data_IF_381021490194
#
_entry.id   IF_381021490194
#
_cell.length_a   1.000
_cell.length_b   1.000
_cell.length_c   1.000
_cell.angle_alpha   90.00
_cell.angle_beta   90.00
_cell.angle_gamma   90.00
#
_symmetry.space_group_name_H-M   'P 1'
#
loop_
_entity.id
_entity.type
_entity.pdbx_description
1 polymer ?
#
# COMPACT_ATOMS: atom_id res chain seq x y z
N UNK A 1 -16.15 -12.05 6.29
CA UNK A 1 -16.08 -11.60 4.55
C UNK A 1 -15.77 -12.15 3.45
N UNK A 2 -16.32 -11.73 2.73
CA UNK A 2 -16.39 -12.16 0.89
C UNK A 2 -14.42 -12.25 0.91
N UNK A 3 -14.21 -13.16 0.45
CA UNK A 3 -12.89 -13.33 -0.11
C UNK A 3 -12.77 -12.75 -1.70
N UNK A 4 -13.81 -12.80 -1.98
CA UNK A 4 -13.79 -12.27 -4.13
C UNK A 4 -13.65 -11.04 -3.65
N UNK A 5 -13.79 -10.44 -2.89
CA UNK A 5 -13.69 -8.54 -2.67
C UNK A 5 -12.23 -8.56 -2.30
N UNK A 6 -11.43 -9.39 -1.44
CA UNK A 6 -9.78 -9.35 -0.83
C UNK A 6 -9.01 -8.96 -1.69
N UNK A 7 -8.11 -7.83 -1.68
CA UNK A 7 -6.80 -7.49 -2.59
C UNK A 7 -5.56 -7.99 -1.38
N UNK A 8 -4.81 -9.23 -2.14
CA UNK A 8 -3.48 -9.81 -1.35
C UNK A 8 -2.31 -9.12 -2.02
N UNK A 9 -1.31 -7.79 -1.05
CA UNK A 9 -0.46 -7.59 -1.28
C UNK A 9 0.81 -8.72 -1.68
N UNK A 10 1.66 -8.67 -2.54
CA UNK A 10 2.80 -9.63 -3.15
C UNK A 10 3.60 -9.58 -2.09
N UNK A 11 4.05 -8.68 -1.41
CA UNK A 11 5.26 -8.25 -0.46
C UNK A 11 5.42 -9.44 0.50
N UNK A 12 4.41 -10.26 0.88
CA UNK A 12 4.53 -11.30 1.74
C UNK A 12 6.02 -12.50 1.36
N UNK A 13 5.31 -12.15 -0.35
CA UNK A 13 6.35 -13.25 -1.29
C UNK A 13 7.44 -12.75 -2.01
N UNK A 14 8.41 -11.65 -1.22
CA UNK A 14 8.87 -10.59 -1.89
C UNK A 14 10.98 -11.45 -1.79
N UNK A 15 10.45 -12.79 -1.73
CA UNK A 15 11.56 -13.75 -2.40
C UNK A 15 10.78 -14.81 -3.05
N UNK A 16 10.08 -14.85 -3.70
CA UNK A 16 9.55 -15.74 -4.81
C UNK A 16 9.65 -14.89 -5.71
N UNK A 17 9.03 -15.78 -7.08
CA UNK A 17 9.15 -15.20 -8.47
C UNK A 17 7.59 -14.93 -8.19
N UNK A 18 7.54 -14.06 -9.26
CA UNK A 18 5.66 -13.30 -9.22
C UNK A 18 4.91 -14.50 -9.88
N UNK A 19 5.22 -15.56 -10.95
CA UNK A 19 4.74 -16.44 -11.22
C UNK A 19 4.22 -17.79 -10.07
N UNK A 20 5.50 -18.01 -9.21
CA UNK A 20 4.73 -18.52 -8.09
C UNK A 20 4.02 -18.24 -7.12
N UNK A 21 4.15 -16.62 -6.67
CA UNK A 21 3.60 -15.88 -6.10
C UNK A 21 1.89 -15.49 -6.09
N UNK A 22 1.72 -15.89 -7.68
CA UNK A 22 0.81 -15.80 -8.43
C UNK A 22 -0.16 -17.40 -8.34
N UNK A 23 0.46 -18.28 -8.46
CA UNK A 23 -0.13 -19.31 -8.60
C UNK A 23 -0.71 -19.70 -6.89
N UNK A 24 0.34 -19.60 -6.14
CA UNK A 24 0.02 -19.30 -4.62
C UNK A 24 -1.75 -18.84 -4.50
N UNK A 25 -1.28 -17.52 -4.81
CA UNK A 25 -2.71 -16.68 -4.71
C UNK A 25 -4.14 -17.22 -5.39
N UNK A 26 -3.85 -17.56 -6.95
CA UNK A 26 -4.64 -18.12 -7.26
C UNK A 26 -5.34 -19.85 -6.57
N UNK A 27 -4.56 -20.67 -5.97
CA UNK A 27 -4.90 -21.97 -5.16
C UNK A 27 -5.07 -21.41 -4.33
N UNK A 28 -5.17 -20.12 -3.48
CA UNK A 28 -6.31 -19.44 -2.28
C UNK A 28 -7.18 -19.12 -2.70
N UNK A 29 -7.88 -19.14 -3.59
CA UNK A 29 -8.94 -18.39 -4.65
C UNK A 29 -8.83 -17.05 -4.48
N UNK A 30 -7.89 -16.40 -3.91
CA UNK A 30 -7.30 -14.61 -4.32
C UNK A 30 -7.26 -14.69 -5.88
N UNK A 31 -7.86 -13.33 -6.46
CA UNK A 31 -7.86 -12.66 -7.93
C UNK A 31 -7.64 -11.52 -7.72
N UNK A 32 -7.53 -10.77 -6.69
CA UNK A 32 -7.46 -9.30 -6.70
C UNK A 32 -6.01 -8.89 -5.79
N UNK A 33 -5.09 -8.30 -6.87
CA UNK A 33 -4.00 -8.26 -6.08
C UNK A 33 -3.28 -6.62 -6.28
N UNK A 34 -2.46 -6.65 -4.66
CA UNK A 34 -1.77 -4.84 -4.50
C UNK A 34 -0.36 -5.77 -4.91
N UNK A 35 -0.13 -5.23 -6.40
CA UNK A 35 1.73 -5.73 -6.74
C UNK A 35 2.88 -4.61 -5.77
N UNK A 36 3.45 -5.45 -5.15
CA UNK A 36 4.81 -4.83 -4.65
C UNK A 36 5.75 -4.59 -5.63
N UNK A 37 6.19 -3.65 -5.72
CA UNK A 37 7.42 -2.92 -6.61
C UNK A 37 8.68 -3.37 -6.12
N UNK A 38 8.99 -4.66 -5.68
CA UNK A 38 10.61 -4.80 -4.63
C UNK A 38 11.01 -5.77 -6.13
N UNK A 39 11.98 -6.56 -6.66
CA UNK A 39 12.49 -6.44 -7.48
C UNK A 39 12.53 -8.06 -8.04
N UNK A 40 11.73 -8.87 -6.91
CA UNK A 40 11.53 -9.84 -6.74
C UNK A 40 10.12 -10.19 -7.86
N UNK A 41 9.57 -9.09 -8.13
CA UNK A 41 7.84 -8.95 -8.55
C UNK A 41 8.11 -8.28 -10.10
N UNK A 42 9.39 -7.85 -10.61
CA UNK A 42 9.99 -7.40 -11.56
C UNK A 42 9.88 -5.74 -11.95
N UNK A 43 9.79 -5.24 -11.07
CA UNK A 43 10.18 -3.45 -10.90
C UNK A 43 10.82 -2.78 -10.33
N UNK A 44 12.38 -3.09 -11.15
CA UNK A 44 13.20 -2.23 -10.44
C UNK A 44 13.48 -0.87 -10.39
N UNK A 45 12.38 -0.19 -10.98
CA UNK A 45 12.33 1.18 -11.07
C UNK A 45 12.56 2.15 -12.67
N UNK A 46 13.01 1.15 -13.65
CA UNK A 46 12.96 1.10 -15.29
C UNK A 46 12.09 -0.33 -16.02
N UNK A 47 10.99 -0.14 -15.47
CA UNK A 47 10.74 -1.34 -16.91
C UNK A 47 10.41 -1.31 -18.02
N UNK A 48 11.10 -2.01 -18.28
CA UNK A 48 11.94 -2.52 -20.02
C UNK A 48 10.72 -2.91 -20.68
N UNK A 49 9.91 -2.61 -21.66
CA UNK A 49 8.90 -2.63 -22.23
C UNK A 49 8.27 -4.78 -22.49
N UNK A 50 9.59 -5.49 -22.19
CA UNK A 50 9.11 -6.98 -21.80
C UNK A 50 8.46 -7.49 -20.95
N UNK A 51 8.61 -6.65 -19.64
CA UNK A 51 8.29 -6.88 -18.40
C UNK A 51 6.71 -6.46 -18.11
N UNK A 52 6.56 -5.68 -18.90
CA UNK A 52 5.24 -4.85 -18.82
C UNK A 52 4.12 -6.27 -19.31
N UNK A 53 4.54 -6.36 -20.62
CA UNK A 53 3.85 -7.61 -21.99
C UNK A 53 3.90 -8.97 -21.10
N UNK A 54 4.88 -9.13 -20.09
CA UNK A 54 5.02 -10.57 -19.11
C UNK A 54 3.86 -10.23 -18.44
N UNK A 55 4.20 -9.56 -17.73
CA UNK A 55 3.37 -8.97 -16.38
C UNK A 55 1.35 -9.37 -17.07
N UNK A 56 1.45 -8.50 -17.94
CA UNK A 56 -0.05 -8.45 -18.46
C UNK A 56 -0.13 -10.22 -18.86
N UNK A 57 0.76 -10.89 -19.36
CA UNK A 57 0.25 -12.22 -19.95
C UNK A 57 0.11 -13.05 -18.77
N UNK A 58 0.96 -12.71 -17.83
CA UNK A 58 0.87 -13.41 -16.52
C UNK A 58 -1.06 -12.90 -15.78
N UNK A 59 -1.11 -11.89 -15.70
CA UNK A 59 -2.16 -12.07 -15.36
C UNK A 59 -3.43 -12.10 -15.69
N UNK A 60 -3.42 -12.33 -17.20
CA UNK A 60 -4.60 -13.06 -17.89
C UNK A 60 -4.61 -14.29 -17.47
N UNK A 61 -3.68 -15.29 -18.00
CA UNK A 61 -3.25 -16.84 -17.23
C UNK A 61 -4.08 -17.23 -16.37
N UNK A 62 -3.52 -16.41 -14.79
CA UNK A 62 -4.53 -16.55 -14.07
C UNK A 62 -5.74 -15.87 -13.45
N UNK A 63 -6.02 -15.15 -14.56
CA UNK A 63 -7.19 -14.21 -14.33
C UNK A 63 -7.18 -13.45 -13.12
N UNK A 64 -6.28 -12.97 -13.19
CA UNK A 64 -5.96 -12.10 -11.99
C UNK A 64 -5.91 -10.88 -11.70
N UNK A 65 -6.67 -9.71 -10.98
CA UNK A 65 -6.68 -8.35 -11.17
C UNK A 65 -5.55 -7.95 -10.58
N UNK A 66 -4.79 -6.44 -11.03
CA UNK A 66 -4.18 -5.82 -10.86
C UNK A 66 -4.76 -4.43 -10.12
N UNK A 67 -4.63 -4.16 -8.63
CA UNK A 67 -5.76 -3.29 -8.55
C UNK A 67 -4.81 -2.26 -7.76
N UNK A 68 -3.65 -2.38 -7.08
CA UNK A 68 -2.62 -1.54 -6.93
C UNK A 68 -1.44 -1.75 -7.15
N UNK A 69 -0.69 -0.75 -7.37
CA UNK A 69 0.76 -0.68 -7.47
C UNK A 69 1.69 -0.60 -5.98
N UNK A 70 2.49 -0.97 -5.52
CA UNK A 70 3.06 -0.51 -4.53
C UNK A 70 4.04 -0.61 -4.38
N UNK A 71 5.13 0.72 -4.47
CA UNK A 71 6.28 0.71 -4.97
C UNK A 71 7.51 0.61 -3.84
N UNK A 72 8.59 0.15 -3.67
CA UNK A 72 9.51 0.10 -2.55
C UNK A 72 10.06 1.01 -2.51
N UNK A 73 9.49 1.83 -1.50
CA UNK A 73 9.76 3.56 -1.00
C UNK A 73 9.90 3.54 0.45
N UNK A 74 10.53 3.77 1.39
CA UNK A 74 10.43 4.10 2.88
C UNK A 74 11.69 4.69 2.91
N UNK A 75 12.83 4.26 3.23
CA UNK A 75 14.25 5.18 3.89
C UNK A 75 15.36 4.91 3.08
N UNK A 76 15.11 4.05 2.49
CA UNK A 76 16.36 3.72 1.49
C UNK A 76 16.03 2.71 0.11
N UNK A 77 16.13 2.86 -1.21
CA UNK A 77 17.05 4.54 -1.83
C UNK A 77 16.25 5.38 -2.39
N UNK A 78 15.09 5.21 -1.95
CA UNK A 78 14.29 6.82 -2.02
C UNK A 78 13.24 6.79 -1.10
N UNK A 79 13.14 8.37 -0.20
CA UNK A 79 12.76 8.86 0.36
C UNK A 79 12.17 10.44 0.54
N UNK A 80 10.90 10.58 0.06
CA UNK A 80 10.22 11.67 -0.26
C UNK A 80 10.90 12.83 0.90
N UNK A 81 10.92 12.02 2.86
CA UNK A 81 11.15 13.08 3.18
C UNK A 81 12.77 13.42 3.72
N UNK A 82 13.49 13.14 2.66
CA UNK A 82 15.03 13.27 2.89
C UNK A 82 15.80 14.65 3.09
N UNK A 83 16.48 14.51 3.45
CA UNK A 83 17.33 15.93 3.71
C UNK A 83 17.74 16.44 2.61
N UNK A 84 18.40 15.79 1.80
CA UNK A 84 19.23 15.76 0.62
C UNK A 84 18.23 16.03 -0.75
N UNK A 85 18.33 16.96 -1.19
CA UNK A 85 17.66 17.33 -2.30
C UNK A 85 17.69 16.33 -3.79
N UNK A 86 18.83 16.00 -3.87
CA UNK A 86 18.99 15.02 -4.60
C UNK A 86 18.38 13.53 -4.48
N UNK A 87 18.19 13.35 -3.32
CA UNK A 87 17.13 12.15 -2.59
C UNK A 87 15.99 12.07 -3.22
N UNK A 88 15.21 13.25 -2.73
CA UNK A 88 14.09 13.93 -3.11
C UNK A 88 13.76 13.86 -4.40
N UNK A 89 14.64 14.71 -5.84
CA UNK A 89 14.40 14.63 -7.00
C UNK A 89 14.37 13.27 -7.53
N UNK A 90 15.56 12.07 -6.98
CA UNK A 90 15.28 10.46 -7.72
C UNK A 90 14.08 10.15 -6.96
N UNK A 91 13.39 10.63 -6.13
CA UNK A 91 12.49 9.63 -5.15
C UNK A 91 11.27 9.85 -6.08
N UNK A 92 11.14 11.58 -6.98
CA UNK A 92 10.30 12.15 -7.55
C UNK A 92 9.96 11.50 -8.75
N UNK A 93 11.45 11.45 -9.60
CA UNK A 93 11.27 10.95 -10.88
C UNK A 93 10.92 9.26 -10.95
N UNK A 94 11.37 8.51 -9.64
CA UNK A 94 10.92 7.03 -9.24
C UNK A 94 9.22 7.12 -9.12
N UNK A 95 8.58 8.11 -8.21
CA UNK A 95 7.50 8.12 -8.49
C UNK A 95 6.78 8.41 -9.77
N UNK A 96 7.00 8.75 -10.91
CA UNK A 96 6.76 9.45 -12.16
C UNK A 96 6.73 8.07 -12.81
N UNK A 97 8.09 7.24 -12.74
CA UNK A 97 8.46 6.25 -13.61
C UNK A 97 6.99 5.05 -12.86
N UNK A 98 6.70 5.17 -12.08
CA UNK A 98 5.68 4.04 -11.12
C UNK A 98 4.22 4.62 -11.88
N UNK A 99 3.74 5.57 -11.50
CA UNK A 99 2.76 6.29 -12.54
C UNK A 99 2.63 5.59 -14.03
N UNK A 100 3.64 5.85 -15.18
CA UNK A 100 3.79 5.49 -16.18
C UNK A 100 3.49 4.09 -16.53
N UNK A 101 4.53 2.68 -15.79
CA UNK A 101 4.12 1.73 -15.90
C UNK A 101 2.83 1.39 -14.87
N UNK A 102 2.12 1.86 -14.19
CA UNK A 102 0.88 1.88 -13.52
C UNK A 102 -0.13 1.89 -15.04
N UNK A 103 -0.33 2.95 -15.79
CA UNK A 103 -0.53 3.44 -16.67
C UNK A 103 -0.64 2.11 -17.45
N UNK A 104 0.74 1.60 -18.03
CA UNK A 104 0.82 0.82 -19.52
C UNK A 104 1.04 -0.51 -18.82
N UNK A 105 0.51 -0.69 -17.81
CA UNK A 105 -0.17 -2.38 -17.27
C UNK A 105 -0.78 -2.28 -16.73
N UNK A 106 -2.13 -1.26 -17.01
CA UNK A 106 -3.60 -0.77 -16.19
C UNK A 106 -3.83 -1.06 -14.84
N UNK A 107 -3.19 -0.86 -14.36
CA UNK A 107 -3.09 -0.47 -12.77
C UNK A 107 -3.57 0.59 -12.10
N UNK A 108 -4.91 0.35 -11.59
CA UNK A 108 -5.53 1.82 -11.60
C UNK A 108 -5.42 2.75 -10.50
N UNK A 109 -4.29 2.20 -9.58
CA UNK A 109 -3.85 2.97 -8.21
C UNK A 109 -2.27 2.95 -7.97
N UNK A 110 -1.91 3.81 -7.65
CA UNK A 110 -0.57 3.83 -6.98
C UNK A 110 -0.78 4.34 -5.81
N UNK A 111 -0.11 3.57 -4.76
CA UNK A 111 0.63 3.98 -3.53
C UNK A 111 2.02 4.64 -3.01
N UNK A 112 1.45 5.60 -2.43
CA UNK A 112 2.53 6.40 -2.51
C UNK A 112 3.24 6.71 -0.94
N UNK A 113 4.34 5.85 -0.77
CA UNK A 113 4.99 6.01 0.88
C UNK A 113 5.48 7.19 1.24
N UNK A 114 4.92 7.95 2.32
CA UNK A 114 5.24 9.60 2.53
C UNK A 114 6.76 9.30 3.07
N UNK A 115 7.67 8.54 3.17
CA UNK A 115 8.99 7.97 3.84
C UNK A 115 8.99 8.32 4.98
N UNK A 116 10.77 8.49 5.23
CA UNK A 116 10.79 8.61 7.18
C UNK A 116 11.61 9.51 7.28
N UNK A 117 11.81 10.57 8.39
CA UNK A 117 13.10 11.51 8.96
C UNK A 117 13.58 10.91 9.76
N UNK A 118 14.68 10.95 9.98
CA UNK A 118 15.76 11.17 11.02
C UNK A 118 15.15 11.58 12.32
N UNK A 119 15.44 10.71 13.84
CA UNK A 119 14.89 11.30 14.65
C UNK A 119 15.41 12.71 15.26
N UNK A 120 16.76 12.57 14.92
CA UNK A 120 17.38 14.12 15.42
C UNK A 120 16.93 15.34 13.99
N UNK A 121 15.79 14.80 13.02
CA UNK A 121 15.66 15.98 12.02
C UNK A 121 14.56 16.63 12.28
N UNK A 122 14.49 17.54 11.62
CA UNK A 122 13.18 18.84 11.84
C UNK A 122 12.41 18.09 11.48
N UNK A 123 11.44 17.98 11.98
CA UNK A 123 9.60 17.16 11.75
C UNK A 123 9.09 18.01 10.24
N UNK A 124 9.00 19.52 10.60
CA UNK A 124 8.47 20.17 10.06
C UNK A 124 9.07 20.52 8.53
N UNK A 125 9.82 20.51 9.04
CA UNK A 125 11.49 20.77 7.44
C UNK A 125 10.73 18.89 6.52
N UNK A 126 10.55 18.04 7.12
CA UNK A 126 10.30 16.43 6.29
C UNK A 126 9.09 16.85 5.90
N UNK A 127 7.83 17.17 6.79
CA UNK A 127 6.50 17.37 6.15
C UNK A 127 6.23 18.46 4.86
N UNK A 128 7.12 19.34 4.95
CA UNK A 128 7.05 20.41 3.70
C UNK A 128 7.69 19.55 2.31
N UNK A 129 9.23 18.93 2.82
CA UNK A 129 10.16 18.91 1.72
C UNK A 129 8.99 17.23 0.93
N UNK A 130 8.58 16.33 1.70
CA UNK A 130 7.88 15.66 1.77
C UNK A 130 6.44 15.79 0.49
N UNK A 131 6.14 16.85 1.03
CA UNK A 131 4.63 17.77 0.16
C UNK A 131 5.54 17.89 -0.82
N UNK A 132 6.10 18.40 -1.09
CA UNK A 132 6.91 18.73 -2.13
C UNK A 132 6.96 17.14 -3.25
N UNK A 133 7.70 16.31 -3.15
CA UNK A 133 7.85 15.03 -3.93
C UNK A 133 6.36 14.92 -4.39
N UNK A 134 5.50 14.50 -3.19
CA UNK A 134 4.40 13.72 -3.21
C UNK A 134 3.35 14.35 -4.02
N UNK A 135 3.44 15.68 -4.05
CA UNK A 135 2.65 16.48 -4.91
C UNK A 135 3.16 16.68 -6.73
N UNK A 136 4.14 16.05 -7.09
CA UNK A 136 4.57 16.11 -8.21
C UNK A 136 4.10 14.15 -8.86
N UNK A 137 4.17 13.65 -7.57
CA UNK A 137 3.81 11.61 -8.07
C UNK A 137 2.31 12.05 -8.22
N UNK A 138 1.92 13.02 -7.34
CA UNK A 138 -0.01 13.19 -7.92
C UNK A 138 -0.26 13.84 -9.03
N UNK A 139 0.55 14.62 -9.47
CA UNK A 139 0.51 15.39 -10.58
C UNK A 139 0.67 14.49 -11.94
N UNK A 140 2.28 13.71 -12.01
CA UNK A 140 1.93 12.42 -12.74
C UNK A 140 1.20 11.47 -13.19
N UNK A 141 0.67 10.64 -11.84
CA UNK A 141 -0.62 10.05 -12.13
C UNK A 141 -1.70 10.29 -12.40
N UNK A 142 -2.22 11.78 -12.24
CA UNK A 142 -3.66 12.49 -12.77
C UNK A 142 -3.11 12.52 -14.28
N UNK A 143 -2.21 13.06 -14.63
CA UNK A 143 -1.79 13.40 -16.14
C UNK A 143 -2.30 12.01 -16.66
N UNK A 144 -2.41 10.82 -16.05
CA UNK A 144 -1.96 9.36 -16.36
C UNK A 144 -3.18 8.45 -16.40
N UNK A 145 -4.05 8.63 -15.57
CA UNK A 145 -5.49 8.45 -14.90
C UNK A 145 -5.27 7.56 -13.82
N UNK A 146 -3.73 7.47 -13.41
CA UNK A 146 -3.92 6.53 -12.19
C UNK A 146 -4.43 7.73 -11.10
N UNK A 147 -4.86 6.41 -9.73
CA UNK A 147 -5.34 7.21 -8.92
C UNK A 147 -4.36 7.20 -8.20
N UNK A 148 -3.65 8.23 -7.38
CA UNK A 148 -2.79 8.29 -6.44
C UNK A 148 -3.62 8.20 -4.67
N UNK A 149 -2.65 7.28 -4.06
CA UNK A 149 -3.21 7.11 -2.57
C UNK A 149 -2.16 7.47 -1.79
N UNK A 150 -1.93 8.00 -0.69
CA UNK A 150 -1.04 7.82 0.34
C UNK A 150 -1.50 6.86 1.50
N UNK A 151 -0.38 6.23 1.80
CA UNK A 151 -0.38 5.21 2.64
C UNK A 151 -0.22 6.32 4.35
N UNK A 152 -1.67 5.97 5.53
CA UNK A 152 -1.63 6.58 6.34
C UNK A 152 -0.80 6.01 7.47
N UNK A 153 -0.33 6.72 8.41
CA UNK A 153 0.33 6.12 9.48
C UNK A 153 1.90 5.69 9.16
N UNK A 154 2.39 5.58 8.02
CA UNK A 154 3.39 5.83 7.74
C UNK A 154 5.10 6.55 7.83
N UNK A 155 4.28 7.78 7.81
CA UNK A 155 5.42 9.01 8.16
C UNK A 155 5.59 9.03 9.88
N UNK A 156 7.02 8.82 10.26
CA UNK A 156 7.39 9.17 11.45
C UNK A 156 7.11 10.46 12.08
N UNK A 157 7.28 11.66 10.81
CA UNK A 157 7.14 13.29 11.21
C UNK A 157 5.52 13.63 11.13
N UNK A 158 4.84 12.42 10.80
CA UNK A 158 3.38 12.91 10.79
C UNK A 158 2.47 11.61 10.83
N UNK A 159 2.51 11.82 11.92
CA UNK A 159 2.35 10.09 12.71
C UNK A 159 0.54 10.73 13.14
N UNK A 160 0.10 9.49 12.93
CA UNK A 160 -1.35 9.48 13.13
C UNK A 160 -2.39 10.08 12.21
N UNK A 161 -3.76 10.02 12.42
CA UNK A 161 -4.73 10.46 11.19
C UNK A 161 -4.35 12.06 11.55
N UNK A 162 -4.22 12.53 12.65
CA UNK A 162 -3.63 14.09 12.23
C UNK A 162 -2.61 14.61 12.03
N UNK A 163 -1.64 13.58 11.91
CA UNK A 163 -0.50 13.86 10.89
C UNK A 163 -0.37 13.99 9.78
N UNK A 164 -1.51 12.73 9.37
CA UNK A 164 -1.76 12.79 8.07
C UNK A 164 -2.52 13.16 7.21
N UNK A 165 -3.49 14.07 7.87
CA UNK A 165 -4.14 15.05 7.61
C UNK A 165 -3.46 16.37 7.04
N UNK A 166 -2.58 17.08 8.20
CA UNK A 166 -1.47 18.02 7.67
C UNK A 166 -1.27 17.37 6.44
N UNK A 167 -0.16 16.58 6.62
CA UNK A 167 0.10 16.22 5.37
C UNK A 167 -0.44 16.21 4.13
N UNK A 168 -1.93 15.73 3.91
CA UNK A 168 -2.98 15.95 2.59
C UNK A 168 -3.06 17.31 2.35
N UNK A 169 -2.83 18.22 3.22
CA UNK A 169 -3.08 19.62 3.45
C UNK A 169 -2.35 20.37 2.73
N UNK A 170 -1.10 19.78 2.69
CA UNK A 170 0.48 20.33 2.61
C UNK A 170 0.34 19.88 0.98
N UNK A 171 0.60 18.43 0.61
CA UNK A 171 0.22 18.27 -0.83
C UNK A 171 -0.84 18.79 -1.68
N UNK A 172 -1.92 19.61 -1.03
CA UNK A 172 -2.81 20.12 -1.69
C UNK A 172 -3.49 19.28 -2.96
N UNK A 173 -3.14 18.16 -3.23
CA UNK A 173 -3.94 16.86 -4.83
C UNK A 173 -5.26 17.26 -4.32
N UNK A 174 -6.10 17.12 -5.12
CA UNK A 174 -8.03 17.00 -4.64
C UNK A 174 -7.91 15.70 -4.77
N UNK A 175 -7.17 15.32 -5.96
CA UNK A 175 -7.21 13.47 -6.50
C UNK A 175 -6.55 12.68 -5.74
N UNK A 176 -5.71 13.23 -4.30
CA UNK A 176 -5.06 12.14 -3.85
C UNK A 176 -6.44 11.28 -2.52
N UNK A 177 -6.21 10.15 -2.66
CA UNK A 177 -7.05 9.48 -1.69
C UNK A 177 -6.16 8.97 -0.28
N UNK A 178 -6.69 8.24 0.52
CA UNK A 178 -6.16 7.76 1.35
C UNK A 178 -5.84 6.56 1.90
N UNK A 179 -4.96 5.70 1.80
CA UNK A 179 -4.97 3.83 2.09
C UNK A 179 -5.06 4.05 3.46
N UNK A 180 -5.73 3.76 4.56
CA UNK A 180 -5.53 3.50 5.92
C UNK A 180 -4.89 2.50 6.25
N UNK A 181 -4.13 2.66 7.26
CA UNK A 181 -3.64 1.15 7.94
C UNK A 181 -4.18 1.32 9.00
N UNK A 182 -5.10 -0.69 9.03
CA UNK A 182 -5.92 -0.53 10.44
C UNK A 182 -4.70 -0.74 11.43
N UNK A 183 -4.09 -1.84 11.28
CA UNK A 183 -2.73 -1.80 12.14
C UNK A 183 -2.41 -0.46 13.07
N UNK A 184 -1.91 0.09 12.35
CA UNK A 184 -1.68 1.66 13.07
C UNK A 184 -2.68 2.03 13.80
N UNK A 185 -3.87 2.37 13.05
CA UNK A 185 -5.31 2.87 13.50
C UNK A 185 -5.07 2.46 14.87
N UNK A 186 -4.92 1.04 15.27
CA UNK A 186 -5.41 0.31 16.13
C UNK A 186 -4.15 0.26 17.78
N UNK A 187 -3.03 0.62 16.99
CA UNK A 187 -1.80 1.16 17.48
C UNK A 187 -2.10 2.21 18.42
N UNK A 188 -2.68 3.22 17.32
CA UNK A 188 -2.32 4.66 18.24
C UNK A 188 -3.78 5.16 18.78
N UNK A 189 -4.58 4.03 19.21
CA UNK A 189 -6.07 4.26 20.06
C UNK A 189 -6.90 4.98 18.84
N UNK A 190 -6.84 5.02 17.55
CA UNK A 190 -7.50 5.45 16.91
C UNK A 190 -9.14 5.36 16.02
N UNK A 191 -9.82 5.50 15.79
CA UNK A 191 -11.01 4.48 15.45
C UNK A 191 -11.33 5.17 13.32
N UNK A 192 -11.95 3.97 12.80
CA UNK A 192 -13.15 4.51 11.53
C UNK A 192 -13.18 5.50 11.94
N UNK A 193 -14.13 5.76 12.93
CA UNK A 193 -15.06 6.73 12.85
C UNK A 193 -14.53 8.26 12.99
N UNK A 194 -13.19 8.29 13.50
CA UNK A 194 -11.84 9.51 13.54
C UNK A 194 -11.53 9.60 12.46
N UNK A 195 -11.29 8.79 11.70
CA UNK A 195 -11.03 8.71 10.05
C UNK A 195 -11.93 9.01 9.05
N UNK A 196 -13.36 8.53 9.07
CA UNK A 196 -13.94 8.94 8.88
C UNK A 196 -14.78 10.15 8.70
N UNK A 197 -14.53 10.93 9.89
CA UNK A 197 -14.74 12.16 9.58
C UNK A 197 -13.42 13.24 9.43
N UNK A 198 -12.47 12.82 9.72
CA UNK A 198 -11.31 13.74 9.55
C UNK A 198 -10.94 13.63 7.63
N UNK A 199 -11.81 12.58 6.98
CA UNK A 199 -10.83 12.56 5.30
C UNK A 199 -12.35 13.04 4.85
N UNK A 200 -13.42 12.76 5.78
CA UNK A 200 -14.68 12.90 4.83
C UNK A 200 -14.55 12.55 3.02
N UNK A 201 -14.81 11.01 2.98
CA UNK A 201 -15.32 10.35 1.40
C UNK A 201 -13.60 10.83 0.70
N UNK A 202 -12.60 10.84 1.20
CA UNK A 202 -10.70 10.61 0.67
C UNK A 202 -10.78 9.19 0.69
N UNK A 203 -11.10 8.19 2.04
CA UNK A 203 -10.76 7.37 2.20
C UNK A 203 -10.80 6.02 0.79
N UNK A 204 -10.10 5.44 0.65
CA UNK A 204 -9.71 4.43 -0.91
C UNK A 204 -10.02 3.16 -0.32
N UNK A 205 -9.39 2.34 0.53
CA UNK A 205 -9.79 1.77 1.14
C UNK A 205 -8.72 1.48 2.33
N UNK A 206 -8.50 0.07 3.20
CA UNK A 206 -8.11 -0.40 4.52
C UNK A 206 -7.18 -1.13 3.98
N UNK A 207 -6.23 -0.97 4.58
CA UNK A 207 -4.87 -2.39 4.90
C UNK A 207 -4.66 -2.62 5.74
N UNK A 208 -4.94 -4.38 5.71
CA UNK A 208 -5.24 -5.08 7.45
C UNK A 208 -4.58 -5.75 7.32
N UNK A 209 -3.72 -6.13 8.78
CA UNK A 209 -2.14 -6.69 9.32
C UNK A 209 -2.74 -6.88 10.77
N UNK A 210 -2.08 -7.90 11.93
CA UNK A 210 -2.17 -8.12 12.82
C UNK A 210 -0.98 -7.25 13.88
N UNK A 211 -1.08 -6.25 14.49
CA UNK A 211 0.07 -5.86 14.84
C UNK A 211 0.74 -4.74 14.09
N UNK A 212 2.38 -4.25 14.91
CA UNK A 212 2.90 -3.36 14.57
C UNK A 212 3.81 -4.39 13.86
N UNK A 213 4.05 -5.59 13.69
CA UNK A 213 4.82 -6.05 12.76
C UNK A 213 4.25 -7.17 11.84
N UNK A 214 2.95 -6.56 10.90
CA UNK A 214 2.14 -6.84 10.23
C UNK A 214 2.44 -8.04 9.89
N UNK A 215 2.09 -9.19 11.11
CA UNK A 215 1.55 -10.21 11.01
C UNK A 215 0.22 -11.20 10.45
N UNK A 216 0.15 -11.91 10.09
CA UNK A 216 -1.21 -12.58 9.95
C UNK A 216 -1.91 -12.73 11.10
N UNK A 217 -3.23 -12.55 10.79
CA UNK A 217 -4.23 -12.21 11.79
C UNK A 217 -4.67 -13.56 12.48
N UNK A 218 -4.96 -13.63 13.62
CA UNK A 218 -5.12 -14.92 14.52
C UNK A 218 -6.38 -15.05 14.72
N UNK A 219 -7.21 -15.36 15.86
CA UNK A 219 -8.29 -15.95 16.48
C UNK A 219 -8.29 -14.77 17.81
N UNK A 220 -7.20 -14.86 17.86
CA UNK A 220 -6.74 -13.48 19.05
C UNK A 220 -6.98 -12.07 18.76
N UNK A 221 -7.08 -11.79 17.62
CA UNK A 221 -7.22 -10.60 16.86
C UNK A 221 -8.54 -9.67 17.42
N UNK A 222 -9.20 -10.12 18.28
CA UNK A 222 -10.26 -9.27 18.25
C UNK A 222 -10.44 -7.62 18.13
N UNK A 223 -9.68 -6.83 18.39
CA UNK A 223 -9.89 -5.55 17.78
C UNK A 223 -9.52 -5.37 16.12
N UNK A 224 -8.98 -6.35 15.49
CA UNK A 224 -8.63 -6.59 14.22
C UNK A 224 -9.75 -7.22 13.47
N UNK A 225 -10.63 -7.90 14.00
CA UNK A 225 -11.68 -8.36 13.45
C UNK A 225 -12.84 -7.49 13.85
N UNK A 226 -13.12 -6.51 14.39
CA UNK A 226 -13.99 -5.78 14.97
C UNK A 226 -14.23 -4.54 14.00
N UNK A 227 -12.94 -3.77 13.68
CA UNK A 227 -12.96 -3.45 12.89
C UNK A 227 -13.17 -3.80 11.65
N UNK A 228 -12.52 -4.68 11.01
CA UNK A 228 -13.14 -5.39 9.56
C UNK A 228 -14.40 -5.45 9.68
N UNK A 229 -15.24 -6.07 10.74
CA UNK A 229 -16.58 -5.84 10.59
C UNK A 229 -17.66 -4.33 10.57
N UNK A 230 -16.65 -4.08 11.06
CA UNK A 230 -17.24 -2.11 10.62
C UNK A 230 -17.22 -1.81 9.51
N UNK A 231 -16.28 -2.09 8.79
CA UNK A 231 -16.09 -1.16 7.40
C UNK A 231 -16.97 -1.17 6.60
N UNK A 232 -18.35 -1.94 6.12
CA UNK A 232 -19.36 -1.64 5.83
C UNK A 232 -20.15 -1.25 6.13
N UNK A 233 -20.09 -0.26 7.39
CA UNK A 233 -20.96 0.65 8.05
C UNK A 233 -20.32 2.59 7.39
N UNK A 234 -18.79 2.34 6.99
CA UNK A 234 -18.47 3.26 6.06
C UNK A 234 -18.27 2.79 4.69
N UNK A 235 -18.47 2.06 4.21
CA UNK A 235 -18.63 1.96 2.64
C UNK A 235 -16.88 1.28 2.31
N UNK A 236 -16.27 1.15 3.50
CA UNK A 236 -15.17 0.50 2.57
C UNK A 236 -14.61 -0.83 2.74
N UNK A 237 -15.59 -1.57 2.40
CA UNK A 237 -15.53 -3.27 2.41
C UNK A 237 -15.22 -3.41 0.82
N UNK A 238 -15.21 -2.91 0.23
CA UNK A 238 -14.78 -3.28 -1.16
C UNK A 238 -13.48 -2.71 -1.79
N UNK A 239 -12.68 -2.63 -0.87
CA UNK A 239 -11.61 -2.22 -1.17
C UNK A 239 -10.40 -2.45 0.11
N UNK A 240 -10.27 -3.52 0.70
CA UNK A 240 -9.61 -3.93 1.71
C UNK A 240 -8.33 -4.43 1.10
N UNK A 241 -7.18 -4.53 1.40
CA UNK A 241 -5.94 -5.05 1.18
C UNK A 241 -5.26 -5.31 2.45
N UNK A 242 -4.91 -6.99 1.89
CA UNK A 242 -4.28 -7.93 2.85
C UNK A 242 -2.74 -7.41 2.65
N UNK A 243 -1.81 -7.27 3.35
CA UNK A 243 -0.50 -7.10 3.75
C UNK A 243 0.09 -7.56 4.94
N UNK A 244 0.91 -8.82 4.94
CA UNK A 244 1.50 -9.31 5.66
C UNK A 244 3.20 -9.31 5.88
N UNK A 245 3.65 -9.43 6.97
CA UNK A 245 5.39 -9.42 6.96
C UNK A 245 5.51 -10.94 6.43
N UNK A 246 6.84 -10.62 5.57
CA UNK A 246 7.64 -11.47 4.56
C UNK A 246 8.37 -12.26 5.86
N UNK A 247 9.01 -10.98 6.65
CA UNK A 247 10.48 -11.65 7.48
C UNK A 247 9.92 -12.80 8.66
N UNK A 248 8.63 -12.51 8.80
CA UNK A 248 7.99 -13.49 10.22
C UNK A 248 7.58 -14.97 9.45
N UNK A 249 7.53 -15.01 7.95
CA UNK A 249 6.85 -15.80 7.43
C UNK A 249 7.54 -16.56 5.87
N UNK A 250 8.66 -15.93 5.62
CA UNK A 250 9.81 -16.59 5.00
C UNK A 250 9.96 -18.05 4.31
N UNK A 251 9.97 -18.90 5.21
CA UNK A 251 10.29 -20.37 4.81
C UNK A 251 8.60 -21.06 4.15
N UNK A 252 7.61 -19.95 3.89
CA UNK A 252 6.83 -20.85 3.67
C UNK A 252 5.27 -19.70 3.65
N UNK A 253 5.66 -18.70 3.09
CA UNK A 253 4.58 -17.69 2.38
C UNK A 253 3.22 -18.19 2.34
N UNK A 254 3.18 -19.37 1.21
CA UNK A 254 2.07 -19.94 1.25
C UNK A 254 1.25 -20.37 2.21
N UNK A 255 1.37 -21.17 3.07
CA UNK A 255 0.96 -21.75 4.39
C UNK A 255 0.75 -20.43 5.42
N UNK A 256 1.00 -19.40 5.70
CA UNK A 256 0.94 -18.18 5.92
C UNK A 256 -0.34 -17.58 5.43
N UNK A 257 -0.05 -17.63 4.26
CA UNK A 257 -1.50 -17.13 3.11
C UNK A 257 -2.77 -17.96 3.88
N UNK A 258 -2.50 -19.10 3.34
CA UNK A 258 -3.85 -20.00 3.45
C UNK A 258 -4.34 -20.03 5.12
N UNK A 259 -3.19 -19.89 6.35
CA UNK A 259 -3.64 -19.69 7.80
C UNK A 259 -4.48 -18.52 7.81
N UNK A 260 -4.29 -17.45 7.51
CA UNK A 260 -4.83 -16.03 7.65
C UNK A 260 -5.87 -15.82 6.91
N UNK A 261 -6.28 -16.60 5.65
CA UNK A 261 -7.09 -16.72 5.12
C UNK A 261 -8.68 -17.45 6.49
N UNK A 262 -8.20 -18.86 6.63
CA UNK A 262 -8.85 -19.41 7.69
C UNK A 262 -9.59 -18.76 8.74
N UNK A 263 -8.88 -17.97 8.95
CA UNK A 263 -9.14 -17.01 10.21
C UNK A 263 -10.04 -15.86 9.67
N UNK A 264 -9.59 -15.43 8.27
CA UNK A 264 -10.79 -13.92 8.11
C UNK A 264 -11.93 -14.52 7.27
N UNK A 265 -11.95 -15.34 7.09
CA UNK A 265 -13.28 -16.57 6.59
C UNK A 265 -13.89 -15.99 7.55
N UNK A 266 -13.94 -16.70 8.79
CA UNK A 266 -14.77 -16.36 10.11
C UNK A 266 -15.42 -15.22 10.81
N UNK A 267 -14.54 -13.81 10.03
CA UNK A 267 -14.92 -12.94 10.20
C UNK A 267 -16.58 -12.22 9.68
#
# INVERSE_FOLDING_TARGET
MKLGTLIVSTNAFSRSSLGYTVSQLEAAGIRRISLWGGAAHGFSGYPGSSQADELRQLMRQHRMELIEFAPEVLSYPFNPADDRAEVRRRTAAYYKACAAFCARVEIPRLLLHPGTQLLDGSFPQALHQAAGVLREACAAADALGVQPLLLHGAANYAPGLSGTAKLLEEIGSPSLLVSLDAGRLLLDGETLSDAHRLFRGRIAGVRISSGSAHRVPTAQDAPLRELVQSLPTYELDGCIVWEFDHSAYRPDPGRALRAGLSVMQTW
#
